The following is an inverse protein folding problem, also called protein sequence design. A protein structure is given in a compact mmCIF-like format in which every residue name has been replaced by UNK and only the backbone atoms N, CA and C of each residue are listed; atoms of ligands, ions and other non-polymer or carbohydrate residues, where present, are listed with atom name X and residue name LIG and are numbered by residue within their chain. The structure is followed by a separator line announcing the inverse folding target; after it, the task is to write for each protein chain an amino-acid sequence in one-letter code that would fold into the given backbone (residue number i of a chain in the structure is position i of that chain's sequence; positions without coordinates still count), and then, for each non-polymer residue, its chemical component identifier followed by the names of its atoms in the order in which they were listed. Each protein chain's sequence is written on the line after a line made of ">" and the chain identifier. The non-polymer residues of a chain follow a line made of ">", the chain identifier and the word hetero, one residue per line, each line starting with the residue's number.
data_IF_038869490800
#
_entry.id   IF_038869490800
#
_cell.length_a   1.000
_cell.length_b   1.000
_cell.length_c   1.000
_cell.angle_alpha   90.00
_cell.angle_beta   90.00
_cell.angle_gamma   90.00
#
_symmetry.space_group_name_H-M   'P 1'
#
loop_
_entity.id
_entity.type
_entity.pdbx_description
1 polymer ?
#
# COMPACT_ATOMS: atom_id res chain seq x y z
N UNK A 1 4.86 17.97 24.55
CA UNK A 1 4.30 18.57 22.88
C UNK A 1 5.18 18.32 22.16
N UNK A 2 4.42 17.91 20.81
CA UNK A 2 6.44 17.53 19.34
C UNK A 2 5.11 18.28 18.68
N UNK A 3 5.51 19.31 17.80
CA UNK A 3 5.24 20.07 16.79
C UNK A 3 5.74 19.67 15.37
N UNK A 4 4.69 18.88 14.57
CA UNK A 4 5.25 18.71 13.27
C UNK A 4 4.80 19.87 12.47
N UNK A 5 5.50 19.74 11.08
CA UNK A 5 5.39 20.66 10.04
C UNK A 5 3.57 20.92 9.12
N UNK A 6 3.69 22.11 9.28
CA UNK A 6 2.13 22.38 8.87
C UNK A 6 2.10 22.50 7.83
N UNK A 7 1.25 22.86 7.01
CA UNK A 7 0.64 22.36 5.34
C UNK A 7 0.86 21.11 4.22
N UNK A 8 1.12 20.25 4.87
CA UNK A 8 1.45 18.77 4.19
C UNK A 8 0.16 18.50 4.25
N UNK A 9 -0.83 17.73 3.18
CA UNK A 9 -1.47 16.92 3.12
C UNK A 9 -0.97 15.64 3.95
N UNK A 10 -2.55 15.02 5.04
CA UNK A 10 -1.56 14.14 5.88
C UNK A 10 -1.06 12.45 5.32
N UNK A 11 -1.97 12.27 3.65
CA UNK A 11 -1.52 10.98 3.41
C UNK A 11 0.20 11.32 2.71
N UNK A 12 0.41 12.58 2.81
CA UNK A 12 2.06 12.88 2.38
C UNK A 12 3.12 13.39 3.71
N UNK A 13 2.60 13.21 4.73
CA UNK A 13 2.85 13.46 5.77
C UNK A 13 2.97 12.23 7.24
N UNK A 14 3.05 11.20 6.48
CA UNK A 14 3.00 9.82 6.95
C UNK A 14 4.35 9.92 8.45
N UNK A 15 5.78 10.08 7.76
CA UNK A 15 6.88 10.41 8.71
C UNK A 15 6.72 11.06 10.06
N UNK A 16 6.04 12.87 9.72
CA UNK A 16 5.93 13.12 10.86
C UNK A 16 5.06 12.97 11.95
N UNK A 17 4.09 12.05 11.77
CA UNK A 17 3.18 11.54 12.46
C UNK A 17 3.79 10.20 13.42
N UNK A 18 4.01 9.51 12.37
CA UNK A 18 4.38 7.82 12.23
C UNK A 18 5.91 7.46 13.72
N UNK A 19 6.72 8.62 13.22
CA UNK A 19 8.00 8.72 13.81
C UNK A 19 8.63 9.61 15.27
N UNK A 20 7.56 10.15 15.58
CA UNK A 20 7.12 10.76 16.74
C UNK A 20 6.47 9.94 17.64
N UNK A 21 5.44 9.33 17.01
CA UNK A 21 4.66 8.47 17.96
C UNK A 21 5.38 6.95 18.64
N UNK A 22 6.41 6.62 18.20
CA UNK A 22 7.03 5.61 17.92
C UNK A 22 7.85 5.86 19.15
N UNK A 23 8.76 7.09 18.87
CA UNK A 23 10.20 7.59 19.78
C UNK A 23 8.99 8.45 21.23
N UNK A 24 8.35 8.33 21.54
CA UNK A 24 7.70 8.53 22.32
C UNK A 24 6.73 7.37 22.98
N UNK A 25 6.16 6.21 22.58
CA UNK A 25 5.70 4.78 22.82
C UNK A 25 7.36 4.43 23.29
N UNK A 26 8.39 4.50 23.00
CA UNK A 26 9.97 3.84 23.06
C UNK A 26 10.28 4.52 24.74
N UNK A 27 10.04 6.20 24.39
CA UNK A 27 10.50 6.61 25.59
C UNK A 27 9.66 6.66 26.94
N UNK A 28 8.16 6.32 26.89
CA UNK A 28 7.25 5.45 27.51
C UNK A 28 7.61 4.00 28.07
N UNK A 29 8.22 3.52 27.29
CA UNK A 29 8.77 2.15 27.89
C UNK A 29 7.67 1.33 27.62
N UNK A 30 6.64 1.11 26.22
CA UNK A 30 5.50 0.84 26.06
C UNK A 30 6.22 -0.49 25.02
N UNK A 31 7.01 0.21 24.26
CA UNK A 31 8.00 -0.59 23.69
C UNK A 31 9.04 -0.68 24.17
N UNK A 32 9.60 -1.82 24.04
CA UNK A 32 10.76 -2.66 24.56
C UNK A 32 11.77 -2.17 23.35
N UNK A 33 11.77 -2.01 22.13
CA UNK A 33 12.80 -2.29 21.12
C UNK A 33 13.28 -1.10 20.45
N UNK A 34 14.89 -0.71 20.92
CA UNK A 34 15.17 0.07 20.10
C UNK A 34 15.12 0.72 18.87
N UNK A 35 14.15 1.27 17.89
CA UNK A 35 14.23 1.52 16.75
C UNK A 35 15.01 2.53 16.23
N UNK A 36 16.01 3.04 16.82
CA UNK A 36 16.32 4.17 16.30
C UNK A 36 17.59 3.34 15.07
N UNK A 37 18.07 2.52 15.20
CA UNK A 37 18.71 1.86 14.68
C UNK A 37 18.28 1.33 13.25
N UNK A 38 17.15 0.95 13.37
CA UNK A 38 16.06 0.27 12.56
C UNK A 38 15.63 1.74 11.32
N UNK A 39 15.38 2.48 11.84
CA UNK A 39 14.79 3.67 11.24
C UNK A 39 16.06 4.49 10.72
N UNK A 40 17.10 3.85 10.91
CA UNK A 40 18.19 4.94 10.31
C UNK A 40 18.55 4.04 9.00
N UNK A 41 18.72 2.53 9.11
CA UNK A 41 18.56 1.60 8.23
C UNK A 41 17.96 2.13 7.21
N UNK A 42 16.20 1.76 7.59
CA UNK A 42 15.03 2.35 6.48
C UNK A 42 15.22 3.55 6.07
N UNK A 43 15.77 4.56 6.69
CA UNK A 43 16.03 6.16 5.70
C UNK A 43 16.87 5.60 4.23
N UNK A 44 17.90 4.84 4.85
CA UNK A 44 19.05 4.74 3.59
C UNK A 44 18.20 4.30 2.85
N UNK A 45 17.74 3.00 2.79
CA UNK A 45 17.30 2.07 2.57
C UNK A 45 16.11 3.22 1.39
N UNK A 46 15.37 3.65 1.68
CA UNK A 46 14.13 4.39 1.31
C UNK A 46 15.05 5.81 0.34
N UNK A 47 15.89 6.21 0.40
CA UNK A 47 17.08 7.39 -0.26
C UNK A 47 17.37 6.22 -1.17
N UNK A 48 17.83 5.45 -1.12
CA UNK A 48 18.55 4.64 -2.17
C UNK A 48 17.88 4.27 -3.45
N UNK A 49 16.32 3.67 -3.51
CA UNK A 49 15.46 3.34 -4.02
C UNK A 49 14.29 4.35 -4.31
N UNK A 50 14.57 5.63 -3.96
CA UNK A 50 13.31 6.64 -4.00
C UNK A 50 13.87 7.61 -5.45
N UNK A 51 15.29 7.25 -5.97
CA UNK A 51 15.96 7.77 -7.06
C UNK A 51 15.28 6.87 -8.27
N UNK A 52 15.10 5.22 -7.95
CA UNK A 52 14.80 4.58 -8.99
C UNK A 52 13.47 4.73 -8.94
N UNK A 53 12.77 4.74 -7.81
CA UNK A 53 11.10 4.23 -8.03
C UNK A 53 10.80 5.50 -8.75
N UNK A 54 11.43 7.09 -8.92
CA UNK A 54 10.97 8.20 -9.21
C UNK A 54 11.03 8.02 -10.99
N UNK A 55 11.55 7.40 -11.25
CA UNK A 55 12.26 7.52 -13.05
C UNK A 55 11.05 6.51 -13.64
N UNK A 56 10.65 7.30 -15.14
CA UNK A 56 9.88 6.49 -15.87
C UNK A 56 10.49 5.71 -16.34
N UNK A 57 10.77 4.43 -16.50
CA UNK A 57 11.78 3.58 -17.16
C UNK A 57 11.40 1.97 -16.55
N UNK A 58 11.68 1.01 -17.51
CA UNK A 58 11.33 -0.38 -17.06
C UNK A 58 11.65 -1.03 -16.34
N UNK A 59 13.17 -0.58 -15.81
CA UNK A 59 13.93 -0.85 -14.71
C UNK A 59 13.10 -0.44 -13.12
N UNK A 60 12.28 0.70 -13.57
CA UNK A 60 11.61 0.68 -12.23
C UNK A 60 10.21 -0.14 -11.93
N UNK A 61 10.57 -1.23 -11.15
CA UNK A 61 9.43 -1.71 -10.29
C UNK A 61 8.03 -1.43 -10.01
N UNK A 62 7.86 -0.12 -9.63
CA UNK A 62 6.79 0.44 -9.49
C UNK A 62 6.63 0.72 -10.79
N UNK A 63 7.12 1.62 -11.40
CA UNK A 63 6.65 1.97 -12.67
C UNK A 63 5.95 0.78 -13.88
N UNK A 64 6.58 -0.36 -13.59
CA UNK A 64 6.11 -1.64 -14.24
C UNK A 64 4.91 -2.14 -14.10
N UNK A 65 4.73 -1.54 -12.62
CA UNK A 65 3.50 -2.31 -11.79
C UNK A 65 2.30 -1.34 -11.69
N UNK A 66 3.00 -0.20 -12.40
CA UNK A 66 1.59 1.04 -12.31
C UNK A 66 1.30 0.72 -13.54
N UNK A 67 1.82 0.37 -15.02
CA UNK A 67 1.95 0.20 -15.78
C UNK A 67 0.19 -1.31 -15.91
N UNK A 68 0.92 -2.10 -15.15
CA UNK A 68 0.04 -3.62 -15.05
C UNK A 68 -1.52 -3.34 -15.06
N UNK A 69 -1.62 -2.14 -13.94
CA UNK A 69 -2.62 -1.78 -13.29
C UNK A 69 -3.55 -0.65 -13.93
N UNK A 70 -3.25 -0.23 -15.25
CA UNK A 70 -3.47 0.82 -15.30
C UNK A 70 -4.78 0.15 -16.40
N UNK A 71 -5.93 1.19 -16.25
CA UNK A 71 -7.16 0.47 -16.76
C UNK A 71 -7.57 -0.17 -16.02
N UNK A 72 -7.46 -0.62 -15.28
CA UNK A 72 -7.51 -2.05 -14.09
C UNK A 72 -8.24 -1.11 -12.67
N UNK A 73 -9.26 -2.31 -11.66
CA UNK A 73 -9.21 -1.62 -10.41
C UNK A 73 -8.81 -2.66 -9.67
N UNK A 74 -7.65 -2.34 -9.12
CA UNK A 74 -6.45 -2.91 -8.04
C UNK A 74 -6.63 -3.38 -6.65
N UNK A 75 -7.07 -4.86 -6.60
CA UNK A 75 -7.64 -5.57 -5.48
C UNK A 75 -6.12 -5.31 -4.61
N UNK A 76 -5.96 -4.92 -2.89
CA UNK A 76 -5.13 -5.56 -2.23
C UNK A 76 -4.83 -6.65 -1.39
N UNK A 77 -4.27 -7.65 -1.74
CA UNK A 77 -4.69 -8.77 -0.71
C UNK A 77 -3.20 -8.84 0.06
N UNK A 78 -3.49 -9.21 1.56
CA UNK A 78 -2.52 -8.69 2.66
C UNK A 78 -3.01 -9.49 3.82
N UNK A 79 -2.03 -10.23 4.73
CA UNK A 79 -2.21 -10.97 5.53
C UNK A 79 -2.36 -9.66 6.86
N UNK A 80 -3.46 -10.29 7.85
CA UNK A 80 -3.95 -9.71 8.81
C UNK A 80 -2.90 -8.83 9.65
N UNK A 81 -2.17 -9.81 9.97
CA UNK A 81 -1.42 -9.76 11.56
C UNK A 81 0.03 -8.62 10.90
N UNK A 82 0.41 -8.24 9.96
CA UNK A 82 1.60 -7.01 9.28
C UNK A 82 1.41 -6.61 8.51
N UNK A 83 0.77 -7.13 7.30
CA UNK A 83 0.85 -5.70 6.19
C UNK A 83 -0.54 -5.49 5.92
N UNK A 84 -1.76 -5.60 6.48
CA UNK A 84 -3.45 -5.24 6.30
C UNK A 84 -3.18 -3.85 6.62
N UNK A 85 -2.26 -3.09 7.01
CA UNK A 85 -2.56 -1.40 7.41
C UNK A 85 -1.91 -0.74 6.01
N UNK A 86 -0.98 -1.23 5.44
CA UNK A 86 -0.24 -1.03 4.28
C UNK A 86 -0.92 -1.23 3.20
N UNK A 87 -2.07 -2.88 2.74
CA UNK A 87 -3.09 -2.80 2.31
C UNK A 87 -4.06 -1.26 2.01
N UNK A 88 -4.55 -0.86 3.72
CA UNK A 88 -5.63 0.08 3.92
C UNK A 88 -4.67 1.13 3.40
N UNK A 89 -3.79 1.66 3.37
CA UNK A 89 -2.90 2.94 2.87
C UNK A 89 -2.85 2.52 1.98
N UNK A 90 -2.64 1.83 0.79
CA UNK A 90 -2.34 1.96 -0.58
C UNK A 90 -3.14 2.29 -1.25
N UNK A 91 -4.50 0.98 -1.02
CA UNK A 91 -6.15 1.08 -1.18
C UNK A 91 -6.69 2.68 -1.03
N UNK A 92 -6.40 3.73 -0.21
CA UNK A 92 -6.36 4.90 -0.01
C UNK A 92 -5.47 5.52 -0.75
N UNK A 93 -4.36 5.88 -1.09
CA UNK A 93 -3.28 6.71 -1.66
C UNK A 93 -3.77 6.20 -3.07
N UNK A 94 -4.36 5.08 -3.90
CA UNK A 94 -4.65 5.18 -4.87
C UNK A 94 -6.01 5.52 -5.31
N UNK A 95 -6.56 5.58 -4.24
CA UNK A 95 -8.45 6.32 -4.49
C UNK A 95 -8.20 7.49 -4.85
N UNK A 96 -6.93 8.60 -3.96
CA UNK A 96 -6.85 9.89 -3.57
C UNK A 96 -5.82 10.61 -4.39
N UNK A 97 -4.87 9.70 -4.70
CA UNK A 97 -3.68 10.53 -6.20
C UNK A 97 -4.34 10.02 -7.27
N UNK A 98 -4.99 8.39 -7.51
CA UNK A 98 -4.25 7.94 -8.55
C UNK A 98 -5.99 8.41 -9.39
N UNK A 99 -7.40 8.51 -8.56
CA UNK A 99 -8.68 8.50 -8.56
C UNK A 99 -9.19 7.42 -9.26
N UNK A 100 -8.36 6.47 -8.83
CA UNK A 100 -9.23 4.82 -9.43
C UNK A 100 -10.01 4.34 -7.92
N UNK A 101 -11.18 3.91 -8.51
CA UNK A 101 -11.00 2.72 -7.31
C UNK A 101 -10.24 1.75 -7.15
N UNK A 102 -9.78 1.41 -5.81
CA UNK A 102 -9.13 0.51 -5.42
C UNK A 102 -9.77 -0.25 -4.02
N UNK A 103 -9.41 -1.48 -4.05
CA UNK A 103 -10.35 -3.03 -2.62
C UNK A 103 -9.13 -2.84 -2.00
N UNK A 104 -9.18 -3.30 -0.75
CA UNK A 104 -8.30 -4.26 -0.17
C UNK A 104 -9.19 -5.64 0.93
N UNK A 105 -8.41 -6.59 0.52
CA UNK A 105 -9.09 -7.72 2.04
C UNK A 105 -7.59 -7.86 2.54
N UNK A 106 -7.59 -8.72 3.69
CA UNK A 106 -7.15 -10.08 4.18
C UNK A 106 -7.14 -10.99 4.56
N UNK A 107 -5.87 -11.84 4.36
CA UNK A 107 -6.46 -13.42 4.35
C UNK A 107 -6.05 -13.57 6.17
N UNK A 108 -6.10 -14.46 6.76
CA UNK A 108 -7.30 -15.72 6.50
C UNK A 108 -8.11 -15.29 6.26
N UNK A 109 -9.17 -14.33 6.32
CA UNK A 109 -10.91 -13.74 6.46
C UNK A 109 -11.07 -14.07 4.88
N UNK A 110 -10.26 -13.29 4.13
CA UNK A 110 -11.02 -13.43 2.46
C UNK A 110 -10.75 -14.84 2.12
N UNK A 111 -10.22 -15.93 2.36
CA UNK A 111 -10.42 -17.06 2.06
C UNK A 111 -11.57 -17.89 2.95
N UNK A 112 -12.60 -17.41 3.47
CA UNK A 112 -13.51 -18.05 3.85
C UNK A 112 -14.80 -17.43 3.44
N UNK A 113 -14.69 -16.16 2.73
CA UNK A 113 -16.22 -15.42 1.90
C UNK A 113 -15.59 -15.04 0.18
N UNK A 114 -14.65 -14.43 0.13
CA UNK A 114 -14.38 -13.78 -1.28
C UNK A 114 -13.57 -14.53 -1.84
N UNK A 115 -13.00 -15.84 -1.46
CA UNK A 115 -12.47 -16.71 -2.75
C UNK A 115 -13.17 -17.41 -3.85
N UNK A 116 -14.62 -17.56 -2.94
CA UNK A 116 -15.52 -18.06 -3.65
C UNK A 116 -16.31 -17.04 -4.62
N UNK A 117 -16.22 -15.81 -4.44
CA UNK A 117 -16.57 -15.01 -5.33
C UNK A 117 -16.08 -14.72 -6.45
N UNK A 118 -14.64 -15.64 -6.58
CA UNK A 118 -14.03 -15.55 -8.32
C UNK A 118 -14.40 -16.94 -8.79
N UNK A 119 -14.85 -17.62 -8.70
CA UNK A 119 -15.57 -18.70 -9.21
C UNK A 119 -16.63 -19.02 -10.69
N UNK A 120 -17.57 -17.28 -10.05
CA UNK A 120 -18.38 -16.99 -11.40
C UNK A 120 -17.96 -15.65 -12.08
N UNK A 121 -18.46 -15.42 -13.12
CA UNK A 121 -18.54 -13.84 -13.74
C UNK A 121 -16.90 -13.51 -14.21
N UNK A 122 -16.77 -14.87 -15.06
CA UNK A 122 -15.20 -14.58 -15.33
C UNK A 122 -14.68 -13.33 -16.86
N UNK A 123 -15.91 -12.85 -17.22
CA UNK A 123 -15.74 -12.13 -17.94
C UNK A 123 -15.52 -10.35 -17.24
N UNK A 124 -15.85 -10.25 -16.32
CA UNK A 124 -15.15 -9.07 -15.80
C UNK A 124 -13.36 -9.41 -15.03
N UNK A 125 -12.78 -10.84 -14.98
CA UNK A 125 -11.85 -10.76 -14.24
C UNK A 125 -10.84 -10.02 -15.16
N UNK A 126 -10.54 -9.69 -16.95
CA UNK A 126 -9.59 -8.86 -16.96
C UNK A 126 -9.53 -7.35 -16.26
N UNK A 127 -10.63 -6.93 -16.06
CA UNK A 127 -10.93 -5.60 -15.19
C UNK A 127 -10.25 -5.33 -13.87
N UNK A 128 -9.96 -6.86 -12.88
CA UNK A 128 -9.44 -6.40 -12.06
C UNK A 128 -7.83 -7.02 -11.99
N UNK A 129 -6.69 -6.65 -11.10
CA UNK A 129 -5.24 -6.49 -10.97
C UNK A 129 -5.35 -6.62 -9.28
N UNK A 130 -4.52 -8.03 -9.29
CA UNK A 130 -4.60 -8.09 -7.73
C UNK A 130 -2.94 -7.78 -7.31
N UNK A 131 -2.78 -6.99 -6.28
CA UNK A 131 -1.37 -6.79 -5.65
C UNK A 131 -1.43 -7.83 -4.29
N UNK A 132 -0.14 -8.72 -4.46
CA UNK A 132 -0.54 -10.01 -3.06
C UNK A 132 1.15 -9.06 -2.51
N UNK A 133 0.66 -8.68 -1.39
CA UNK A 133 1.87 -7.75 0.06
C UNK A 133 2.18 -8.65 0.48
N UNK A 134 3.69 -9.01 0.38
CA UNK A 134 4.03 -10.21 1.05
C UNK A 134 4.94 -9.64 2.00
N UNK A 135 5.47 -10.07 3.37
CA UNK A 135 6.96 -10.15 3.82
C UNK A 135 7.37 -11.43 4.56
N UNK A 136 8.54 -11.56 4.48
CA UNK A 136 9.63 -12.83 4.97
C UNK A 136 9.49 -13.29 6.21
N UNK A 137 9.33 -12.43 7.13
CA UNK A 137 8.34 -12.78 7.97
C UNK A 137 6.96 -13.48 8.64
N UNK A 138 6.18 -13.16 7.62
CA UNK A 138 4.75 -13.87 7.63
C UNK A 138 4.66 -15.15 8.44
N UNK A 139 3.67 -15.09 8.81
CA UNK A 139 3.67 -16.90 9.33
C UNK A 139 3.75 -17.30 8.22
N UNK A 140 4.41 -18.70 8.30
CA UNK A 140 4.50 -19.60 7.36
C UNK A 140 2.95 -20.13 7.14
N UNK A 141 2.04 -20.34 7.44
CA UNK A 141 0.88 -20.60 6.96
C UNK A 141 -0.06 -19.76 6.52
N UNK A 142 0.53 -18.50 6.45
CA UNK A 142 -0.19 -17.66 5.25
C UNK A 142 0.78 -17.42 4.21
N UNK A 143 2.33 -17.85 3.93
CA UNK A 143 2.65 -17.65 3.17
C UNK A 143 1.93 -18.98 2.61
N UNK A 144 2.02 -19.88 3.12
CA UNK A 144 1.18 -20.88 2.25
C UNK A 144 -0.14 -21.24 1.41
N UNK A 145 -1.11 -20.32 2.43
CA UNK A 145 -2.36 -19.86 1.99
C UNK A 145 -1.84 -18.89 0.64
N UNK A 146 -1.59 -17.96 1.14
CA UNK A 146 -1.06 -16.47 -0.23
C UNK A 146 -0.81 -17.80 -1.61
N UNK A 147 0.31 -18.53 -1.54
CA UNK A 147 0.85 -19.11 -2.77
C UNK A 147 -0.34 -20.05 -3.34
N UNK A 148 -1.34 -20.65 -2.29
CA UNK A 148 -2.25 -21.95 -2.99
C UNK A 148 -3.34 -20.73 -3.76
N UNK A 149 -3.49 -19.46 -2.95
CA UNK A 149 -4.98 -18.88 -3.92
C UNK A 149 -4.36 -18.53 -4.63
N UNK A 150 -2.82 -17.64 -4.59
CA UNK A 150 -2.53 -16.80 -6.04
C UNK A 150 -2.46 -17.86 -7.22
N UNK A 151 -2.18 -19.23 -6.74
CA UNK A 151 -2.04 -20.21 -7.98
C UNK A 151 -3.33 -20.79 -8.27
N UNK A 152 -4.42 -20.66 -7.83
CA UNK A 152 -5.20 -20.65 -8.13
C UNK A 152 -6.29 -19.92 -8.40
N UNK A 153 -5.89 -18.81 -8.41
CA UNK A 153 -6.37 -17.35 -9.38
C UNK A 153 -5.54 -17.18 -10.58
N UNK A 154 -4.46 -17.27 -10.83
CA UNK A 154 -3.83 -17.75 -12.15
C UNK A 154 -4.05 -18.59 -12.84
N UNK A 155 -5.05 -19.93 -12.18
CA UNK A 155 -4.98 -20.91 -13.14
C UNK A 155 -6.81 -20.56 -13.38
N UNK A 156 -7.46 -19.29 -13.21
CA UNK A 156 -8.85 -18.51 -14.05
C UNK A 156 -8.38 -17.71 -14.23
N UNK A 157 -7.14 -17.02 -14.79
CA UNK A 157 -6.45 -15.99 -16.04
C UNK A 157 -6.21 -14.54 -15.03
N UNK A 158 -6.88 -14.69 -13.81
CA UNK A 158 -6.30 -13.47 -13.19
C UNK A 158 -5.21 -13.30 -12.66
N UNK A 159 -5.08 -11.33 -13.37
CA UNK A 159 -3.77 -10.91 -13.22
C UNK A 159 -3.96 -10.56 -11.63
N UNK A 160 -2.00 -10.80 -11.69
CA UNK A 160 -1.43 -10.37 -10.55
C UNK A 160 -0.02 -10.06 -10.34
N UNK A 161 0.54 -9.52 -9.35
CA UNK A 161 1.50 -9.58 -8.78
C UNK A 161 1.44 -9.66 -7.29
N UNK A 162 2.95 -10.47 -7.07
CA UNK A 162 3.23 -10.27 -5.58
C UNK A 162 4.45 -8.90 -5.78
N UNK A 163 3.94 -8.57 -4.51
CA UNK A 163 4.56 -7.42 -4.17
C UNK A 163 5.34 -7.43 -2.39
N UNK A 164 6.67 -8.11 -2.99
CA UNK A 164 8.03 -7.66 -1.85
C UNK A 164 8.83 -7.03 -1.87
N UNK A 165 9.67 -6.30 -0.91
CA UNK A 165 10.30 -5.29 -1.02
C UNK A 165 11.61 -5.93 0.13
N UNK A 166 13.08 -5.48 0.16
CA UNK A 166 14.28 -6.14 0.24
C UNK A 166 14.65 -5.40 1.89
N UNK A 167 14.43 -6.10 2.74
CA UNK A 167 15.54 -5.16 4.24
C UNK A 167 15.58 -6.35 5.37
N UNK A 168 16.91 -6.06 5.93
CA UNK A 168 16.89 -6.64 6.90
C UNK A 168 16.04 -6.88 8.10
N UNK A 169 15.72 -6.21 8.25
CA UNK A 169 14.42 -5.86 9.34
C UNK A 169 13.04 -5.99 8.95
N UNK A 170 11.84 -6.21 10.03
CA UNK A 170 10.55 -5.95 9.59
C UNK A 170 10.36 -4.12 9.26
N UNK A 171 10.88 -3.75 9.75
CA UNK A 171 10.69 -2.19 10.15
C UNK A 171 11.49 -1.40 8.74
N UNK A 172 12.34 -2.40 8.29
CA UNK A 172 13.06 -1.78 6.73
C UNK A 172 12.21 -1.92 6.12
N UNK A 173 11.32 -3.33 5.56
CA UNK A 173 10.55 -4.06 4.99
C UNK A 173 9.44 -2.82 4.80
N UNK A 174 8.84 -2.93 5.64
CA UNK A 174 7.69 -2.20 6.23
C UNK A 174 7.27 -0.63 5.71
N UNK A 175 8.61 -0.27 6.04
CA UNK A 175 8.74 1.77 5.72
C UNK A 175 9.03 1.35 4.13
N UNK A 176 10.03 0.75 3.60
CA UNK A 176 10.10 0.48 1.83
C UNK A 176 9.37 0.17 1.21
N UNK A 177 8.10 -0.56 2.05
CA UNK A 177 7.14 -0.82 1.48
C UNK A 177 5.67 0.52 0.72
N UNK A 178 5.92 0.78 2.20
CA UNK A 178 4.81 1.91 1.92
C UNK A 178 5.64 2.82 1.09
N UNK A 179 6.99 3.27 0.96
CA UNK A 179 7.56 4.06 0.47
C UNK A 179 7.30 3.56 -1.32
N UNK A 180 7.22 2.15 -1.53
CA UNK A 180 6.62 1.79 -2.63
C UNK A 180 5.36 1.75 -3.16
N UNK A 181 4.55 1.95 -2.46
CA UNK A 181 3.07 2.04 -2.39
C UNK A 181 2.66 3.68 -2.65
N UNK A 182 3.38 4.56 -1.88
CA UNK A 182 3.31 5.70 -2.38
C UNK A 182 3.64 6.45 -4.05
N UNK A 183 4.62 5.91 -4.21
CA UNK A 183 5.09 6.03 -5.32
C UNK A 183 4.60 5.19 -6.71
N UNK A 184 3.80 4.19 -5.98
CA UNK A 184 2.55 4.08 -6.94
C UNK A 184 1.33 4.15 -7.35
N UNK A 185 0.96 4.93 -5.95
CA UNK A 185 0.22 5.79 -6.51
C UNK A 185 0.04 7.10 -7.08
N UNK A 186 1.11 7.39 -6.97
CA UNK A 186 1.66 8.98 -8.17
C UNK A 186 1.96 8.27 -9.31
N UNK A 187 2.32 7.02 -9.67
CA UNK A 187 2.58 6.69 -10.88
C UNK A 187 0.92 6.41 -11.74
N UNK A 188 0.48 5.89 -11.15
CA UNK A 188 -1.12 5.57 -11.51
C UNK A 188 -1.60 7.10 -11.78
N UNK A 189 -1.42 8.51 -10.78
CA UNK A 189 -1.92 9.07 -11.04
C UNK A 189 -1.60 9.68 -12.34
N UNK A 190 -0.06 9.58 -12.89
CA UNK A 190 0.56 10.25 -14.13
C UNK A 190 -0.15 9.69 -14.80
N UNK A 191 0.08 8.05 -15.02
CA UNK A 191 -0.86 7.35 -16.08
C UNK A 191 -2.38 7.57 -16.23
N UNK A 192 -2.38 8.33 -15.29
CA UNK A 192 -4.37 8.73 -15.83
C UNK A 192 -3.86 10.21 -15.98
N UNK A 193 -3.17 10.82 -16.12
CA UNK A 193 -3.05 12.31 -16.30
C UNK A 193 -3.90 12.73 -15.73
N UNK A 194 -3.73 13.07 -14.19
CA UNK A 194 -4.32 13.58 -13.12
C UNK A 194 -3.67 14.12 -12.28
N UNK A 195 -3.55 15.40 -11.58
CA UNK A 195 -3.19 16.02 -10.41
C UNK A 195 -3.32 15.08 -9.53
N UNK A 196 -2.54 14.23 -8.27
CA UNK A 196 -2.89 13.51 -7.18
C UNK A 196 -2.84 14.39 -6.40
N UNK A 197 -2.82 15.93 -6.03
CA UNK A 197 -2.74 16.49 -5.07
C UNK A 197 -4.11 17.14 -4.64
N UNK A 198 -5.36 17.66 -5.79
CA UNK A 198 -6.94 17.93 -5.54
C UNK A 198 -7.70 16.72 -4.75
N UNK A 199 -8.43 16.86 -3.74
CA UNK A 199 -9.28 15.71 -3.48
C UNK A 199 -11.21 16.71 -3.46
N UNK A 200 -11.49 17.04 -4.73
CA UNK A 200 -12.15 17.62 -4.95
C UNK A 200 -13.35 17.15 -4.20
N UNK A 201 -13.92 16.16 -4.13
CA UNK A 201 -14.95 14.93 -3.61
C UNK A 201 -15.34 15.29 -2.38
N UNK A 202 -13.91 14.91 -1.62
CA UNK A 202 -13.74 15.37 -0.11
C UNK A 202 -13.86 16.57 -0.04
N UNK A 203 -13.60 17.87 -0.83
CA UNK A 203 -13.97 18.75 -0.62
C UNK A 203 -15.67 19.39 -0.43
N UNK A 204 -16.13 18.98 -1.41
CA UNK A 204 -17.70 19.09 -1.92
C UNK A 204 -18.65 18.15 -0.63
N UNK A 205 -17.92 17.04 -0.04
CA UNK A 205 -18.52 16.70 0.79
C UNK A 205 -18.68 17.82 2.23
N UNK A 206 -17.27 17.80 2.66
CA UNK A 206 -16.99 18.52 3.56
C UNK A 206 -17.38 20.11 3.63
N UNK A 207 -17.67 20.82 2.60
CA UNK A 207 -18.46 22.17 2.46
C UNK A 207 -19.85 21.85 2.55
N UNK A 208 -20.40 21.12 1.86
CA UNK A 208 -21.79 20.15 2.12
C UNK A 208 -22.47 20.03 3.42
N UNK A 209 -21.71 18.85 4.10
CA UNK A 209 -21.75 18.67 5.54
C UNK A 209 -21.35 19.98 7.01
N UNK A 210 -20.67 21.11 6.39
CA UNK A 210 -20.73 22.05 7.39
C UNK A 210 -21.89 23.39 6.96
N UNK A 211 -22.68 22.93 6.18
CA UNK A 211 -24.10 23.31 5.93
C UNK A 211 -24.98 23.24 6.64
N UNK A 212 -25.10 22.01 6.87
CA UNK A 212 -25.88 21.41 7.74
C UNK A 212 -25.38 21.52 9.33
N UNK A 213 -26.68 22.54 10.15
CA UNK A 213 -26.57 22.77 11.47
C UNK A 213 -27.52 21.98 12.00
#
# INVERSE_FOLDING_TARGET
>A
KVIIPSGMQPRAALAFSFIPILNILFSLSIISTNINSSLVSSSKLIKKNSKKYGMEHDDNPVWVLAKKIYNKVPIIYADSDRLKTVAVRLKGQICENGKILAYHSAFPEMNHNEIVGWEKNSEFFPNYFIIWLFDSDMNERNKVRQKIVMDMLNEIGVDQSKLEVPGSSFIDRFLLLIHYCDWLSYWCAILNKTDPSPVQNIEKLKNKLSEIK
#
